data_IF_599609042793
#
_entry.id   IF_599609042793
#
_cell.length_a   1.000
_cell.length_b   1.000
_cell.length_c   1.000
_cell.angle_alpha   90.00
_cell.angle_beta   90.00
_cell.angle_gamma   90.00
#
_symmetry.space_group_name_H-M   'P 1'
#
loop_
_entity.id
_entity.type
_entity.pdbx_description
1 polymer ?
#
# COMPACT_ATOMS: atom_id res chain seq x y z
N UNK A 1 -1.11 -0.38 32.67
CA UNK A 1 -1.48 -0.14 31.35
C UNK A 1 -2.24 -1.37 31.87
N UNK A 2 -3.37 -1.60 31.56
CA UNK A 2 -4.12 -2.68 31.81
C UNK A 2 -3.99 -3.48 30.37
N UNK A 3 -4.42 -4.75 30.68
CA UNK A 3 -4.46 -5.40 28.98
C UNK A 3 -5.90 -4.96 28.41
N UNK A 4 -6.60 -4.70 29.02
CA UNK A 4 -7.78 -4.32 28.15
C UNK A 4 -7.89 -2.73 27.49
N UNK A 5 -6.75 -1.75 27.91
CA UNK A 5 -6.37 -0.63 27.53
C UNK A 5 -5.23 -0.42 26.59
N UNK A 6 -4.54 -1.65 26.22
CA UNK A 6 -3.62 -2.22 24.90
C UNK A 6 -4.50 -2.57 23.91
N UNK A 7 -5.68 -3.18 24.02
CA UNK A 7 -6.71 -3.50 22.72
C UNK A 7 -7.94 -2.50 22.52
N UNK A 8 -7.72 -1.32 23.18
CA UNK A 8 -8.87 -0.03 22.90
C UNK A 8 -8.66 0.18 21.37
N UNK A 9 -7.69 -0.07 20.48
CA UNK A 9 -7.62 0.19 19.20
C UNK A 9 -8.28 -0.81 18.32
N UNK A 10 -8.51 -1.65 18.82
CA UNK A 10 -9.33 -2.62 17.73
C UNK A 10 -10.69 -2.36 18.26
N UNK A 11 -11.44 -1.50 18.73
CA UNK A 11 -12.24 -0.92 19.04
C UNK A 11 -12.67 0.62 18.17
N UNK A 12 -11.81 1.03 17.93
CA UNK A 12 -11.01 1.88 16.80
C UNK A 12 -11.70 1.29 15.51
N UNK A 13 -10.74 0.05 15.56
CA UNK A 13 -10.87 -0.80 14.09
C UNK A 13 -12.29 -1.19 13.84
N UNK A 14 -13.13 -1.35 15.07
CA UNK A 14 -14.54 -2.26 14.92
C UNK A 14 -15.19 -1.07 14.61
N UNK A 15 -15.29 0.07 15.37
CA UNK A 15 -16.13 1.21 14.68
C UNK A 15 -15.55 1.71 13.42
N UNK A 16 -14.84 1.69 13.02
CA UNK A 16 -14.15 1.99 11.08
C UNK A 16 -15.10 1.25 10.31
N UNK A 17 -14.95 -0.10 10.88
CA UNK A 17 -15.23 -1.11 10.11
C UNK A 17 -17.17 -0.99 9.65
N UNK A 18 -17.53 -0.65 10.73
CA UNK A 18 -19.16 -0.06 11.03
C UNK A 18 -19.50 0.84 10.26
N UNK A 19 -18.55 2.04 9.99
CA UNK A 19 -18.87 3.02 8.96
C UNK A 19 -19.20 2.24 7.70
N UNK A 20 -18.43 1.50 7.30
CA UNK A 20 -18.48 0.18 5.74
C UNK A 20 -20.06 0.19 5.07
N UNK A 21 -20.82 -0.30 6.09
CA UNK A 21 -22.04 -0.57 5.71
C UNK A 21 -23.34 0.73 5.65
N UNK A 22 -22.98 1.61 6.45
CA UNK A 22 -23.74 2.74 6.53
C UNK A 22 -23.45 3.72 5.18
N UNK A 23 -22.24 3.69 4.67
CA UNK A 23 -22.30 4.61 3.35
C UNK A 23 -21.25 3.36 2.16
N UNK A 24 -22.09 2.42 2.24
CA UNK A 24 -20.95 1.44 1.70
C UNK A 24 -21.51 1.98 -0.14
N UNK A 25 -22.08 2.10 -0.65
CA UNK A 25 -22.81 2.92 -2.11
C UNK A 25 -21.24 3.87 -2.37
N UNK A 26 -21.30 5.14 -1.50
CA UNK A 26 -20.24 5.46 -1.80
C UNK A 26 -18.73 5.45 -1.38
N UNK A 27 -18.52 4.64 -0.38
CA UNK A 27 -17.37 4.17 -0.26
C UNK A 27 -16.55 3.07 -1.57
N UNK A 28 -17.61 2.17 -2.34
CA UNK A 28 -17.48 1.23 -3.10
C UNK A 28 -16.83 2.00 -4.33
N UNK A 29 -18.03 2.66 -4.60
CA UNK A 29 -17.60 3.94 -5.83
C UNK A 29 -16.64 4.77 -5.65
N UNK A 30 -15.83 5.08 -4.84
CA UNK A 30 -14.84 5.90 -4.56
C UNK A 30 -13.34 4.79 -4.36
N UNK A 31 -13.62 3.85 -4.47
CA UNK A 31 -12.63 2.44 -4.53
C UNK A 31 -12.32 2.05 -5.38
N UNK A 32 -13.62 1.78 -6.87
CA UNK A 32 -13.90 1.49 -7.70
C UNK A 32 -13.10 3.06 -8.69
N UNK A 33 -13.50 4.24 -8.48
CA UNK A 33 -13.01 5.24 -8.86
C UNK A 33 -11.73 5.29 -8.64
N UNK A 34 -11.11 5.07 -7.76
CA UNK A 34 -9.33 5.41 -7.07
C UNK A 34 -8.81 4.07 -8.13
N UNK A 35 -9.05 2.60 -7.76
CA UNK A 35 -8.73 1.57 -8.64
C UNK A 35 -8.73 1.57 -9.89
N UNK A 36 -9.90 1.44 -10.53
CA UNK A 36 -9.83 1.08 -12.23
C UNK A 36 -9.25 2.03 -13.11
N UNK A 37 -9.36 3.48 -12.86
CA UNK A 37 -8.06 4.36 -13.32
C UNK A 37 -6.84 4.19 -13.00
N UNK A 38 -6.23 3.64 -11.86
CA UNK A 38 -4.74 3.02 -11.72
C UNK A 38 -4.44 1.98 -12.12
N UNK A 39 -5.59 0.75 -12.77
CA UNK A 39 -5.78 -0.33 -13.04
C UNK A 39 -5.34 0.11 -14.98
N UNK A 40 -6.27 0.93 -15.28
CA UNK A 40 -6.14 1.19 -16.40
C UNK A 40 -4.76 1.95 -17.31
N UNK A 41 -4.43 2.93 -16.02
CA UNK A 41 -2.59 3.55 -16.01
C UNK A 41 -2.23 3.06 -16.18
N UNK A 42 -1.62 1.66 -15.56
CA UNK A 42 -0.71 0.34 -15.47
C UNK A 42 -0.42 -0.34 -16.77
N UNK A 43 -1.62 -0.69 -17.51
CA UNK A 43 -2.17 -1.47 -18.40
C UNK A 43 -1.83 -0.97 -19.52
N UNK A 44 -1.43 0.74 -19.60
CA UNK A 44 -1.23 1.24 -20.72
C UNK A 44 0.01 1.64 -20.41
N UNK A 45 0.59 2.09 -19.27
CA UNK A 45 2.19 2.11 -19.20
C UNK A 45 2.93 0.40 -19.44
N UNK A 46 2.47 -0.61 -19.11
CA UNK A 46 2.60 -1.60 -19.67
C UNK A 46 3.16 -2.15 -20.97
N UNK A 47 2.04 -1.37 -21.68
CA UNK A 47 1.75 -1.75 -23.09
C UNK A 47 2.74 -0.49 -23.77
N UNK A 48 3.20 0.52 -23.51
CA UNK A 48 3.83 1.26 -24.16
C UNK A 48 5.27 1.30 -23.60
N UNK A 49 5.30 0.49 -22.46
CA UNK A 49 6.80 -0.23 -22.34
C UNK A 49 7.52 -1.21 -23.50
N UNK A 50 5.89 -2.31 -23.78
CA UNK A 50 6.47 -2.89 -24.65
C UNK A 50 6.67 -2.58 -26.10
N UNK A 51 5.50 -1.62 -26.55
CA UNK A 51 6.14 -1.27 -28.02
C UNK A 51 7.19 -0.24 -28.28
N UNK A 52 8.07 0.72 -27.11
CA UNK A 52 8.84 1.21 -27.39
C UNK A 52 9.83 1.08 -27.58
N UNK A 53 11.10 1.23 -28.52
CA UNK A 53 12.68 1.28 -28.88
C UNK A 53 13.40 2.23 -27.74
N UNK A 54 12.45 3.32 -27.79
CA UNK A 54 13.32 4.57 -26.99
C UNK A 54 13.12 4.66 -25.57
N UNK A 55 14.50 4.56 -24.59
CA UNK A 55 14.13 4.36 -23.22
C UNK A 55 13.41 5.90 -22.77
N UNK A 56 14.07 6.80 -23.20
CA UNK A 56 13.84 8.20 -22.57
C UNK A 56 12.33 8.45 -22.57
N UNK A 57 12.07 8.44 -24.00
CA UNK A 57 10.21 8.11 -23.66
C UNK A 57 9.39 7.58 -23.02
N UNK A 58 10.13 6.12 -22.75
CA UNK A 58 9.62 5.22 -21.31
C UNK A 58 9.62 5.87 -19.92
N UNK A 59 10.38 6.56 -19.94
CA UNK A 59 11.22 7.44 -18.77
C UNK A 59 10.08 8.39 -18.20
N UNK A 60 9.75 9.11 -18.92
CA UNK A 60 9.27 10.76 -19.40
C UNK A 60 7.45 9.48 -19.12
N UNK A 61 7.03 9.20 -19.79
CA UNK A 61 5.95 8.51 -19.78
C UNK A 61 5.32 7.55 -18.26
N UNK A 62 6.42 7.54 -17.49
CA UNK A 62 6.71 6.72 -16.59
C UNK A 62 6.32 7.54 -15.24
N UNK A 63 7.32 8.49 -15.65
CA UNK A 63 6.92 9.37 -14.54
C UNK A 63 6.08 10.60 -14.49
N UNK A 64 4.87 10.85 -16.25
CA UNK A 64 3.90 11.43 -16.15
C UNK A 64 2.94 10.28 -15.45
N UNK A 65 2.77 8.58 -15.61
CA UNK A 65 1.60 7.95 -14.95
C UNK A 65 1.67 8.28 -13.52
N UNK A 66 3.18 8.12 -12.94
CA UNK A 66 3.35 7.94 -11.76
C UNK A 66 2.64 9.53 -10.66
N UNK A 67 2.59 10.60 -11.53
CA UNK A 67 2.25 11.56 -11.20
C UNK A 67 0.37 11.96 -11.31
N UNK A 68 0.18 11.01 -12.98
CA UNK A 68 -1.55 11.22 -12.19
C UNK A 68 -2.05 9.81 -10.74
N UNK A 69 -1.21 9.01 -11.38
CA UNK A 69 -1.56 7.98 -10.27
C UNK A 69 -1.35 8.65 -8.40
N UNK A 70 -0.39 9.22 -8.35
CA UNK A 70 -0.42 10.21 -6.81
C UNK A 70 -1.76 10.96 -6.91
N UNK A 71 -1.59 12.00 -7.35
CA UNK A 71 -2.62 12.63 -7.81
C UNK A 71 -4.39 12.15 -7.46
N UNK A 72 -4.99 10.40 -7.94
CA UNK A 72 -6.11 10.41 -8.23
C UNK A 72 -5.91 9.32 -6.40
N UNK A 73 -4.92 8.67 -5.96
CA UNK A 73 -4.73 8.51 -4.82
C UNK A 73 -5.16 9.17 -4.06
N UNK A 74 -4.58 10.70 -4.41
CA UNK A 74 -4.74 12.16 -2.71
C UNK A 74 -6.08 12.31 -3.10
N UNK A 75 -6.68 12.37 -4.03
CA UNK A 75 -7.82 12.70 -4.32
C UNK A 75 -8.97 11.30 -3.66
N UNK A 76 -8.79 10.62 -4.13
CA UNK A 76 -9.46 9.46 -3.58
C UNK A 76 -9.20 9.44 -1.55
N UNK A 77 -8.03 9.53 -1.26
CA UNK A 77 -7.83 10.04 0.46
C UNK A 77 -8.75 11.03 1.03
N UNK A 78 -8.95 11.98 0.61
CA UNK A 78 -9.89 13.36 0.74
C UNK A 78 -11.00 12.82 0.49
N UNK A 79 -11.60 12.02 -0.47
CA UNK A 79 -13.21 11.98 -0.74
C UNK A 79 -13.25 10.52 0.54
N UNK A 80 -12.36 9.30 0.91
CA UNK A 80 -12.90 8.61 2.00
C UNK A 80 -13.04 9.37 3.96
N UNK A 81 -11.67 10.16 3.90
CA UNK A 81 -11.99 11.12 4.72
C UNK A 81 -13.68 11.81 4.76
N UNK A 82 -13.60 12.49 4.06
CA UNK A 82 -14.99 13.24 3.67
C UNK A 82 -15.96 12.47 4.01
N UNK A 83 -16.17 10.76 3.45
CA UNK A 83 -17.42 10.49 3.22
C UNK A 83 -17.56 9.53 4.98
N UNK A 84 -16.40 9.42 5.31
CA UNK A 84 -15.80 9.12 6.70
C UNK A 84 -16.39 10.28 8.11
N UNK A 85 -16.13 11.04 7.78
CA UNK A 85 -16.93 12.21 8.56
C UNK A 85 -18.24 12.54 8.35
N UNK A 86 -18.62 12.37 7.27
CA UNK A 86 -20.06 12.86 6.96
C UNK A 86 -21.04 11.61 7.72
N UNK A 87 -20.42 9.95 7.63
CA UNK A 87 -20.98 8.97 8.37
C UNK A 87 -20.80 8.93 9.45
N UNK A 88 -20.07 9.70 10.57
CA UNK A 88 -20.11 9.85 11.73
C UNK A 88 -21.03 10.85 11.85
N UNK A 89 -21.55 12.08 11.22
CA UNK A 89 -22.05 13.35 11.63
C UNK A 89 -23.89 12.66 11.29
N UNK A 90 -24.35 11.83 10.94
CA UNK A 90 -25.52 11.21 10.28
C UNK A 90 -25.97 12.36 8.89
N UNK A 91 -24.70 12.85 8.02
CA UNK A 91 -24.87 13.73 7.30
C UNK A 91 -25.27 13.03 5.93
N UNK A 92 -26.33 12.74 4.90
CA UNK A 92 -25.93 12.04 3.88
C UNK A 92 -25.44 13.23 2.84
N UNK A 93 -24.19 12.28 2.74
CA UNK A 93 -23.18 12.96 1.74
C UNK A 93 -23.45 12.49 -0.17
N UNK A 94 -24.20 13.37 -1.10
CA UNK A 94 -23.74 12.89 -2.21
C UNK A 94 -22.85 13.40 -2.99
N UNK A 95 -22.94 12.38 -4.05
CA UNK A 95 -21.63 12.41 -4.97
C UNK A 95 -21.13 13.77 -5.47
N UNK A 96 -21.62 14.49 -5.78
CA UNK A 96 -22.24 15.88 -6.05
C UNK A 96 -21.47 16.97 -5.41
N UNK A 97 -22.06 16.65 -4.04
CA UNK A 97 -21.34 17.81 -3.05
C UNK A 97 -20.12 17.20 -2.54
N UNK A 98 -19.83 16.28 -2.59
CA UNK A 98 -18.50 15.59 -2.22
C UNK A 98 -17.13 15.66 -3.29
N UNK A 99 -17.86 15.89 -4.48
CA UNK A 99 -16.84 16.38 -5.51
C UNK A 99 -16.84 18.03 -5.49
N UNK A 100 -18.07 19.01 -5.13
CA UNK A 100 -17.58 20.30 -4.59
C UNK A 100 -16.58 20.66 -3.54
N UNK A 101 -16.92 19.74 -2.43
CA UNK A 101 -15.86 19.68 -1.42
C UNK A 101 -14.73 19.40 -1.89
N UNK A 102 -14.24 18.45 -2.13
CA UNK A 102 -12.94 18.39 -2.76
C UNK A 102 -12.82 19.10 -3.85
N UNK A 103 -13.11 20.01 -4.12
CA UNK A 103 -12.79 21.41 -5.12
C UNK A 103 -12.38 22.53 -4.66
N UNK A 104 -12.94 22.42 -3.64
CA UNK A 104 -12.98 23.89 -2.56
C UNK A 104 -11.48 23.17 -1.43
N UNK A 105 -11.29 22.50 -1.51
CA UNK A 105 -10.72 21.39 0.06
C UNK A 105 -9.15 20.93 -0.52
N UNK A 106 -9.07 20.64 -1.53
CA UNK A 106 -7.51 19.37 -2.11
C UNK A 106 -5.99 20.75 -1.90
N UNK A 107 -5.95 22.30 -1.56
CA UNK A 107 -5.59 23.12 -1.75
C UNK A 107 -4.60 22.44 -0.12
N UNK A 108 -5.98 22.77 0.79
CA UNK A 108 -5.22 22.79 1.98
C UNK A 108 -4.43 21.59 2.77
N UNK A 109 -4.94 20.14 2.49
CA UNK A 109 -4.61 19.01 2.47
C UNK A 109 -3.09 18.89 2.09
N UNK A 110 -2.81 19.46 0.57
CA UNK A 110 -1.62 19.73 0.09
C UNK A 110 -0.43 20.35 0.52
N UNK A 111 -0.86 21.45 1.25
CA UNK A 111 -0.25 22.45 1.60
C UNK A 111 0.18 22.11 3.58
N UNK A 112 -0.87 21.51 3.88
CA UNK A 112 -0.23 21.06 5.16
C UNK A 112 0.56 19.73 4.65
N UNK A 113 0.22 18.66 4.52
CA UNK A 113 1.23 17.84 3.66
C UNK A 113 2.96 18.19 3.44
N UNK A 114 2.99 19.65 2.82
CA UNK A 114 4.22 19.79 2.38
C UNK A 114 4.87 20.35 3.94
N UNK A 115 3.91 21.46 4.53
CA UNK A 115 4.50 21.83 5.22
C UNK A 115 4.81 20.73 6.63
N UNK A 116 3.99 20.19 7.17
CA UNK A 116 4.23 18.77 7.99
C UNK A 116 5.72 18.12 7.46
N UNK A 117 5.73 17.54 5.74
CA UNK A 117 6.73 17.14 5.42
C UNK A 117 8.48 17.49 5.93
N UNK A 118 8.17 18.94 5.56
CA UNK A 118 8.94 19.89 6.46
C UNK A 118 9.36 20.44 7.82
N UNK A 119 8.76 19.47 8.29
CA UNK A 119 8.50 19.69 10.14
C UNK A 119 9.78 18.86 10.76
N UNK A 120 9.97 19.09 11.62
CA UNK A 120 11.70 18.73 12.80
C UNK A 120 11.88 16.76 12.36
N UNK A 121 10.87 16.59 12.65
CA UNK A 121 11.15 15.05 12.51
C UNK A 121 11.55 13.99 11.70
N UNK A 122 11.11 14.40 10.23
CA UNK A 122 11.78 14.10 8.81
C UNK A 122 13.05 14.73 8.64
N UNK A 123 13.05 16.24 9.74
CA UNK A 123 14.83 16.37 9.41
C UNK A 123 15.61 15.52 9.98
N UNK A 124 15.67 14.66 11.24
CA UNK A 124 16.49 14.11 12.02
C UNK A 124 16.37 13.06 11.03
N UNK A 125 15.51 12.54 10.71
CA UNK A 125 15.62 11.32 9.52
C UNK A 125 16.64 11.47 8.78
N UNK A 126 17.03 12.37 7.74
CA UNK A 126 17.58 12.60 7.03
C UNK A 126 18.91 12.69 7.38
N UNK A 127 19.34 13.26 8.31
CA UNK A 127 20.91 13.44 8.93
C UNK A 127 21.37 12.00 9.89
N UNK A 128 20.65 11.34 10.80
CA UNK A 128 20.92 10.32 11.75
C UNK A 128 20.98 9.00 11.00
N UNK A 129 19.93 9.33 9.59
CA UNK A 129 19.82 7.52 8.89
C UNK A 129 21.39 7.62 8.34
N UNK A 130 21.87 8.08 7.22
CA UNK A 130 22.91 8.80 6.25
C UNK A 130 24.05 8.54 7.21
N UNK A 131 24.19 9.06 8.30
CA UNK A 131 25.30 9.19 9.13
C UNK A 131 25.44 7.72 10.28
N UNK A 132 24.92 7.12 10.78
CA UNK A 132 24.19 5.61 10.88
C UNK A 132 25.06 4.59 9.89
N UNK A 133 24.84 4.50 8.99
CA UNK A 133 25.26 3.76 7.49
C UNK A 133 26.53 4.29 7.27
N UNK A 134 27.02 5.47 7.28
CA UNK A 134 28.23 6.18 6.77
C UNK A 134 29.30 5.36 8.25
N UNK A 135 28.88 5.22 9.54
CA UNK A 135 29.32 4.44 10.79
C UNK A 135 29.47 3.46 9.89
N UNK A 136 28.47 2.67 9.66
CA UNK A 136 28.64 0.84 9.87
C UNK A 136 29.34 0.72 8.37
N UNK A 137 29.23 1.66 7.15
CA UNK A 137 30.22 1.47 6.23
C UNK A 137 31.86 1.30 6.54
N UNK A 138 32.06 2.68 7.48
CA UNK A 138 33.75 2.99 7.86
C UNK A 138 33.96 1.96 8.98
N UNK A 139 33.20 1.32 10.13
CA UNK A 139 33.68 0.82 10.71
C UNK A 139 32.26 -0.93 10.85
N UNK A 140 32.64 -1.80 9.85
CA UNK A 140 31.78 -2.97 10.38
C UNK A 140 31.84 -3.84 11.20
N UNK A 141 31.87 -3.35 12.68
CA UNK A 141 32.52 -4.34 13.79
C UNK A 141 30.74 -4.66 13.92
N UNK A 142 30.55 -5.77 14.64
CA UNK A 142 29.20 -6.29 15.21
C UNK A 142 29.04 -5.25 16.39
N UNK A 143 29.43 -4.65 17.08
CA UNK A 143 28.76 -3.86 18.33
C UNK A 143 28.25 -2.87 17.29
N UNK A 144 29.07 -1.93 16.26
CA UNK A 144 28.72 -0.72 15.73
C UNK A 144 27.01 -1.02 14.81
N UNK A 145 27.07 -2.52 14.25
CA UNK A 145 25.75 -2.79 13.67
C UNK A 145 24.52 -2.51 14.33
N UNK A 146 24.78 -3.61 15.91
CA UNK A 146 24.09 -3.81 17.47
C UNK A 146 23.45 -2.35 17.28
N UNK A 147 24.10 -1.57 17.45
CA UNK A 147 24.30 -0.10 18.36
C UNK A 147 23.54 0.94 16.89
N UNK A 148 23.59 0.68 15.62
CA UNK A 148 23.08 1.43 14.45
C UNK A 148 21.87 0.45 14.36
N UNK A 149 21.45 -0.80 14.79
CA UNK A 149 20.21 -1.56 14.92
C UNK A 149 19.35 -1.04 16.29
N UNK A 150 19.92 -0.43 16.81
CA UNK A 150 19.29 -0.22 18.13
C UNK A 150 18.36 1.02 17.73
N UNK A 151 19.69 2.18 17.16
CA UNK A 151 19.24 3.91 17.09
C UNK A 151 17.94 3.72 16.19
N UNK A 152 18.05 2.39 15.07
CA UNK A 152 17.01 2.55 14.24
C UNK A 152 15.48 2.21 14.85
N UNK A 153 15.76 1.36 15.55
CA UNK A 153 14.39 0.86 16.07
C UNK A 153 14.05 1.74 17.34
N UNK A 154 14.75 2.80 17.58
CA UNK A 154 14.52 3.76 18.55
C UNK A 154 13.99 4.75 17.93
N UNK A 155 14.14 5.36 16.33
CA UNK A 155 13.92 5.69 15.64
C UNK A 155 12.71 5.55 14.88
N UNK A 156 12.74 4.18 14.79
CA UNK A 156 11.37 3.87 13.97
C UNK A 156 9.84 3.94 15.20
N UNK A 157 10.02 3.66 16.17
CA UNK A 157 9.60 4.33 17.76
C UNK A 157 8.93 5.44 17.61
N UNK A 158 9.71 6.17 17.54
CA UNK A 158 9.53 7.98 17.48
C UNK A 158 8.85 8.31 16.00
N UNK A 159 9.14 7.57 15.01
CA UNK A 159 8.62 8.19 13.65
C UNK A 159 7.34 7.50 13.93
N UNK A 160 6.59 6.56 14.31
CA UNK A 160 5.32 5.79 14.23
C UNK A 160 4.47 6.49 15.47
N UNK A 161 5.04 6.80 16.93
CA UNK A 161 4.48 8.19 17.36
C UNK A 161 4.02 9.07 16.85
N UNK A 162 4.83 9.97 15.96
CA UNK A 162 4.35 10.96 15.44
C UNK A 162 3.75 11.05 14.91
N UNK A 163 4.03 10.03 13.73
CA UNK A 163 3.09 9.55 12.81
C UNK A 163 1.38 9.73 12.79
N UNK A 164 1.25 9.38 13.92
CA UNK A 164 -0.44 9.76 14.75
C UNK A 164 -0.76 11.07 14.56
N UNK A 165 -0.06 11.82 14.81
CA UNK A 165 -0.63 13.73 15.16
C UNK A 165 -0.47 14.47 13.72
N UNK A 166 0.64 13.50 12.56
CA UNK A 166 0.30 13.45 11.33
C UNK A 166 -0.51 13.39 10.41
N UNK A 167 -0.92 11.89 11.16
CA UNK A 167 -2.44 11.49 10.01
C UNK A 167 -3.11 12.18 10.52
N UNK A 168 -3.72 12.73 11.56
CA UNK A 168 -4.53 13.34 11.95
C UNK A 168 -4.68 14.84 12.14
N UNK A 169 -3.65 15.57 11.69
CA UNK A 169 -3.72 16.96 11.33
C UNK A 169 -4.04 17.11 9.81
N UNK A 170 -3.85 15.94 8.83
CA UNK A 170 -4.03 15.44 7.36
C UNK A 170 -5.89 15.54 7.50
N UNK A 171 -6.11 14.46 8.25
CA UNK A 171 -7.54 14.66 8.87
C UNK A 171 -8.57 16.21 8.86
N UNK A 172 -7.68 16.65 10.31
CA UNK A 172 -8.15 17.95 10.57
C UNK A 172 -8.02 19.20 9.27
N UNK A 173 -7.16 19.01 8.83
CA UNK A 173 -7.06 19.96 7.77
C UNK A 173 -8.43 19.85 6.35
N UNK A 174 -9.18 18.87 6.42
CA UNK A 174 -9.99 18.41 5.27
C UNK A 174 -11.54 19.01 6.08
N UNK A 175 -11.78 18.09 7.37
CA UNK A 175 -12.61 17.63 8.04
C UNK A 175 -12.79 19.82 9.30
N UNK A 176 -12.22 20.46 9.38
CA UNK A 176 -11.84 21.53 9.95
C UNK A 176 -11.85 22.72 9.13
N UNK A 177 -12.68 23.68 8.69
CA UNK A 177 -12.30 24.85 8.10
C UNK A 177 -11.47 25.60 8.91
N UNK A 178 -10.83 25.94 8.19
CA UNK A 178 -9.64 27.38 8.89
C UNK A 178 -8.44 26.71 9.53
N UNK A 179 -8.32 25.41 9.17
CA UNK A 179 -7.28 24.97 9.59
C UNK A 179 -6.10 24.34 8.57
N UNK A 180 -4.99 24.97 8.44
CA UNK A 180 -4.09 24.11 7.62
C UNK A 180 -2.88 24.86 8.24
N UNK A 181 -1.71 23.58 7.76
CA UNK A 181 -0.21 23.74 8.06
C UNK A 181 0.07 23.00 9.51
N UNK A 182 0.66 24.39 9.96
CA UNK A 182 1.10 24.38 11.75
C UNK A 182 0.11 24.16 12.40
N UNK A 183 -1.11 24.80 11.91
CA UNK A 183 -2.55 25.11 13.03
C UNK A 183 -3.17 23.66 12.88
N UNK A 184 -2.96 23.28 12.02
CA UNK A 184 -3.74 21.51 11.96
C UNK A 184 -2.87 20.47 12.66
N UNK A 185 -1.61 20.75 12.43
CA UNK A 185 -0.96 19.98 13.47
C UNK A 185 -0.96 20.22 14.95
N UNK A 186 -1.11 21.34 15.70
CA UNK A 186 -1.06 22.09 17.19
C UNK A 186 -2.70 21.10 17.33
N UNK A 187 -3.81 21.02 16.78
CA UNK A 187 -5.24 21.32 16.55
C UNK A 187 -4.96 19.49 16.85
N UNK A 188 -4.57 18.97 15.64
CA UNK A 188 -4.58 17.68 15.81
C UNK A 188 -3.54 17.05 17.53
N UNK A 189 -2.52 17.41 17.87
CA UNK A 189 -1.71 17.21 18.57
C UNK A 189 -2.68 16.93 20.21
N UNK A 190 -3.46 18.44 20.10
CA UNK A 190 -4.89 18.72 21.05
C UNK A 190 -5.59 17.54 21.14
N UNK A 191 -6.40 17.23 20.18
CA UNK A 191 -7.56 16.53 19.49
C UNK A 191 -6.96 15.20 20.44
N UNK A 192 -5.48 14.42 19.98
CA UNK A 192 -5.09 12.92 20.40
C UNK A 192 -4.81 13.18 21.68
N UNK A 193 -4.23 14.12 22.35
CA UNK A 193 -4.03 14.30 24.04
C UNK A 193 -4.43 13.29 25.06
N UNK A 194 -4.20 12.21 25.19
CA UNK A 194 -4.62 11.35 26.45
C UNK A 194 -5.09 9.85 25.21
N UNK A 195 -4.73 10.33 24.16
CA UNK A 195 -5.23 9.03 23.49
C UNK A 195 -3.61 8.39 22.22
N UNK A 196 -3.35 9.38 22.29
CA UNK A 196 -1.72 8.91 21.58
C UNK A 196 -1.58 7.63 21.76
N UNK A 197 -1.34 7.11 22.45
CA UNK A 197 -0.97 5.52 22.58
C UNK A 197 -1.36 4.49 21.66
N UNK A 198 -2.82 5.09 21.36
CA UNK A 198 -3.88 4.17 20.65
C UNK A 198 -3.86 4.49 18.99
N UNK A 199 -3.65 5.90 18.99
CA UNK A 199 -3.26 5.81 17.52
C UNK A 199 -1.66 5.22 17.20
N UNK A 200 -1.08 5.06 17.83
CA UNK A 200 0.35 4.87 17.76
C UNK A 200 0.27 3.42 17.40
N UNK A 201 -0.77 2.37 18.63
CA UNK A 201 -0.78 1.05 18.42
C UNK A 201 -1.61 0.57 16.81
N UNK A 202 -2.82 1.58 16.80
CA UNK A 202 -2.94 1.31 14.96
C UNK A 202 -2.60 1.57 14.18
N UNK A 203 -1.42 2.65 14.13
CA UNK A 203 -0.35 2.80 13.21
C UNK A 203 0.08 1.63 12.74
N UNK A 204 0.81 1.04 13.82
CA UNK A 204 2.06 -0.03 14.11
C UNK A 204 0.73 -1.65 13.36
N UNK A 205 -0.25 -1.11 14.04
CA UNK A 205 -1.10 -2.79 13.21
C UNK A 205 -1.15 -2.21 11.77
N UNK A 206 -1.58 -1.22 11.12
CA UNK A 206 -1.25 -1.60 9.74
C UNK A 206 -0.20 -1.27 9.16
N UNK A 207 0.76 -0.75 9.85
CA UNK A 207 2.05 -1.22 9.02
C UNK A 207 2.62 -2.59 9.27
N UNK A 208 2.68 -2.98 9.90
CA UNK A 208 2.93 -4.28 9.97
C UNK A 208 2.08 -5.49 8.87
N UNK A 209 0.82 -4.98 9.15
CA UNK A 209 -0.04 -5.22 8.06
C UNK A 209 0.41 -5.38 6.34
N UNK A 210 1.05 -3.91 6.40
CA UNK A 210 2.07 -3.57 4.61
C UNK A 210 2.90 -4.17 4.46
N UNK A 211 3.82 -4.46 6.13
CA UNK A 211 5.02 -5.19 5.97
C UNK A 211 4.71 -6.54 5.40
N UNK A 212 3.98 -6.95 6.04
CA UNK A 212 4.02 -8.65 5.56
C UNK A 212 3.65 -9.09 4.22
N UNK A 213 2.09 -8.18 3.69
CA UNK A 213 1.87 -7.94 2.16
C UNK A 213 3.34 -7.98 1.27
N UNK A 214 3.98 -7.13 1.42
CA UNK A 214 5.15 -6.73 0.85
C UNK A 214 6.03 -7.66 1.17
N UNK A 215 6.74 -8.17 2.24
CA UNK A 215 7.02 -9.55 1.58
C UNK A 215 6.91 -11.06 1.07
N UNK A 216 5.36 -11.11 1.27
CA UNK A 216 4.96 -12.27 0.17
C UNK A 216 4.99 -11.91 -0.97
N UNK A 217 4.81 -10.71 -1.36
CA UNK A 217 4.60 -10.15 -2.92
C UNK A 217 6.14 -10.07 -3.49
N UNK A 218 7.17 -9.49 -2.57
CA UNK A 218 8.55 -9.97 -3.05
C UNK A 218 9.10 -11.23 -3.20
N UNK A 219 8.75 -12.05 -2.27
CA UNK A 219 8.91 -13.23 -2.68
C UNK A 219 8.08 -13.75 -3.63
N UNK A 220 7.10 -13.53 -3.98
CA UNK A 220 6.77 -13.98 -5.51
C UNK A 220 7.12 -14.18 -6.41
N UNK A 221 7.98 -12.46 -6.72
CA UNK A 221 8.31 -11.76 -7.64
C UNK A 221 10.03 -12.27 -8.14
N UNK A 222 10.72 -12.78 -7.03
CA UNK A 222 11.73 -13.61 -6.58
C UNK A 222 11.66 -14.51 -7.02
N UNK A 223 10.85 -15.82 -6.74
CA UNK A 223 10.84 -16.90 -7.30
C UNK A 223 10.47 -16.87 -8.86
N UNK A 224 9.66 -15.95 -9.16
CA UNK A 224 9.32 -15.42 -10.52
C UNK A 224 10.48 -15.77 -11.00
N UNK A 225 11.17 -14.48 -11.39
CA UNK A 225 12.54 -14.05 -11.77
C UNK A 225 13.42 -15.09 -12.06
N UNK A 226 13.66 -15.83 -10.53
CA UNK A 226 14.66 -17.37 -10.78
C UNK A 226 13.66 -18.38 -11.44
N UNK A 227 13.02 -18.26 -11.41
CA UNK A 227 12.42 -19.69 -12.86
C UNK A 227 12.43 -19.03 -14.04
N UNK A 228 12.69 -17.59 -14.65
CA UNK A 228 12.54 -17.33 -15.92
C UNK A 228 14.02 -17.49 -16.19
N UNK A 229 14.53 -17.22 -14.90
CA UNK A 229 16.64 -17.30 -15.37
C UNK A 229 17.03 -18.66 -15.61
N UNK A 230 16.28 -19.91 -14.60
CA UNK A 230 16.86 -21.18 -14.83
C UNK A 230 16.45 -21.49 -16.22
N UNK A 231 15.03 -20.93 -16.86
CA UNK A 231 15.05 -21.74 -18.01
C UNK A 231 15.45 -20.77 -19.44
N UNK A 232 15.82 -19.33 -18.85
CA UNK A 232 17.35 -19.21 -19.81
C UNK A 232 18.43 -20.10 -19.83
N UNK A 233 19.38 -20.53 -18.60
CA UNK A 233 19.97 -21.14 -18.63
C UNK A 233 19.90 -23.03 -19.40
N UNK A 234 18.71 -22.96 -19.40
CA UNK A 234 18.61 -24.47 -19.63
C UNK A 234 18.85 -24.31 -21.49
N UNK A 235 18.01 -23.31 -21.82
CA UNK A 235 17.84 -23.15 -23.32
C UNK A 235 19.37 -22.93 -23.68
N UNK A 236 20.03 -22.56 -22.51
CA UNK A 236 21.47 -21.86 -23.49
C UNK A 236 22.42 -23.08 -23.63
N UNK A 237 22.14 -24.11 -22.57
CA UNK A 237 22.81 -25.59 -22.87
C UNK A 237 22.40 -26.41 -23.82
N UNK A 238 21.37 -26.04 -24.22
CA UNK A 238 20.48 -26.91 -25.48
C UNK A 238 20.04 -28.26 -24.93
N UNK A 239 19.56 -28.33 -23.57
CA UNK A 239 18.57 -29.14 -22.82
C UNK A 239 17.46 -28.87 -23.11
N UNK A 240 16.45 -29.42 -24.24
CA UNK A 240 15.06 -29.73 -24.42
C UNK A 240 14.46 -29.28 -23.29
N UNK A 241 13.37 -28.33 -23.63
CA UNK A 241 12.46 -27.58 -22.88
C UNK A 241 10.86 -28.33 -23.08
N UNK A 242 11.18 -29.39 -22.16
CA UNK A 242 9.85 -30.05 -22.53
C UNK A 242 8.45 -29.92 -22.19
N UNK A 243 8.14 -28.37 -22.66
CA UNK A 243 6.91 -27.91 -22.79
C UNK A 243 6.20 -28.84 -23.12
N UNK A 244 6.48 -29.85 -24.02
CA UNK A 244 5.23 -30.96 -24.17
C UNK A 244 5.04 -32.26 -23.46
N UNK A 245 5.90 -32.66 -22.58
CA UNK A 245 5.54 -33.71 -21.50
C UNK A 245 4.79 -32.77 -20.39
N UNK A 246 5.34 -31.21 -19.66
CA UNK A 246 3.52 -30.57 -18.81
C UNK A 246 2.19 -30.64 -19.72
N UNK A 247 2.28 -30.37 -21.07
CA UNK A 247 1.00 -30.57 -21.97
C UNK A 247 0.81 -32.57 -21.93
N UNK A 248 1.31 -33.11 -22.01
CA UNK A 248 0.90 -34.19 -21.79
C UNK A 248 0.59 -35.00 -20.78
N UNK A 249 0.90 -34.40 -19.75
CA UNK A 249 0.31 -34.70 -18.19
C UNK A 249 -1.10 -34.51 -18.25
N UNK A 250 -1.60 -33.17 -18.25
CA UNK A 250 -3.22 -33.07 -18.39
C UNK A 250 -3.60 -34.00 -19.57
N UNK A 251 -3.14 -34.37 -20.75
CA UNK A 251 -3.85 -35.42 -21.34
C UNK A 251 -3.88 -36.85 -20.89
N UNK A 252 -4.45 -37.18 -19.64
CA UNK A 252 -4.31 -38.71 -20.08
C UNK A 252 -4.56 -39.25 -21.03
N UNK A 253 -3.93 -40.26 -21.40
CA UNK A 253 -3.76 -41.01 -22.48
C UNK A 253 -5.27 -41.83 -22.63
N UNK A 254 -6.19 -41.71 -24.09
CA UNK A 254 -7.11 -41.71 -24.15
C UNK A 254 -7.22 -43.00 -24.64
N UNK A 255 -5.88 -43.76 -24.85
CA UNK A 255 -5.79 -45.41 -24.89
C UNK A 255 -6.24 -46.09 -23.91
N UNK A 256 -5.87 -45.47 -22.44
CA UNK A 256 -6.58 -46.37 -21.79
C UNK A 256 -8.01 -46.45 -21.70
N UNK A 257 -8.72 -45.60 -21.77
CA UNK A 257 -10.09 -45.12 -22.36
C UNK A 257 -10.77 -46.29 -23.09
N UNK A 258 -9.95 -46.30 -24.66
CA UNK A 258 -10.16 -47.15 -25.28
C UNK A 258 -10.20 -48.84 -25.25
N UNK A 259 -9.22 -48.96 -23.91
CA UNK A 259 -8.88 -50.35 -23.94
C UNK A 259 -9.82 -50.88 -22.68
N UNK A 260 -10.30 -49.80 -21.72
CA UNK A 260 -11.47 -49.85 -20.61
C UNK A 260 -13.05 -49.78 -21.54
N UNK A 261 -13.12 -49.07 -22.39
CA UNK A 261 -14.35 -49.60 -23.87
C UNK A 261 -14.36 -50.85 -23.93
N UNK A 262 -13.18 -51.45 -24.27
CA UNK A 262 -13.39 -52.69 -25.53
C UNK A 262 -13.46 -54.25 -24.07
N UNK A 263 -12.93 -53.63 -22.55
CA UNK A 263 -13.40 -55.18 -21.91
C UNK A 263 -14.63 -54.87 -21.34
N UNK A 264 -15.68 -53.68 -21.50
CA UNK A 264 -17.05 -53.87 -21.04
C UNK A 264 -17.82 -54.31 -21.96
N UNK A 265 -17.34 -54.59 -23.29
CA UNK A 265 -18.03 -55.48 -24.16
C UNK A 265 -17.90 -56.56 -24.77
N UNK A 266 -17.17 -57.11 -23.89
CA UNK A 266 -16.79 -59.03 -24.17
C UNK A 266 -17.03 -59.46 -22.81
N UNK A 267 -17.88 -58.49 -21.68
CA UNK A 267 -18.52 -59.21 -20.25
C UNK A 267 -19.95 -59.38 -20.18
N UNK A 268 -20.68 -58.81 -21.67
CA UNK A 268 -22.15 -59.09 -21.56
C UNK A 268 -22.61 -60.10 -22.93
N UNK A 269 -22.37 -61.54 -22.11
CA UNK A 269 -23.50 -62.39 -23.18
C UNK A 269 -24.83 -61.63 -24.10
#
# INVERSE_FOLDING_TARGET
MKLSEFFRFLIILYESIKLLPKNWKLMASIAILSHIPTSILFLLFSSSFQSSQHLLLVYVLEIAFLLLFITISHLSTIATILASAASYSDKNLSFENMFSSIKGTWKRPLLTSFQVSRSSSTRYLSFFVPLAILLVITSPNPITISIAFLVGIMFIVLQLYSSVVWALSYVVSIVEEGFQGREAVEKAAEVVEGQRLHGFMLNLFFNLLLSAIFVVCWMMLVFMAYTVFYFQCKKQRGEEIDTLGYLQYTKLPTIALSRLGNDIHSVQL
#
